data_IF_708866842425
#
_entry.id   IF_708866842425
#
_cell.length_a   1.000
_cell.length_b   1.000
_cell.length_c   1.000
_cell.angle_alpha   90.00
_cell.angle_beta   90.00
_cell.angle_gamma   90.00
#
_symmetry.space_group_name_H-M   'P 1'
#
loop_
_entity.id
_entity.type
_entity.pdbx_description
1 polymer ?
#
# COMPACT_ATOMS: atom_id res chain seq x y z
N UNK A 1 -1.28 14.79 -25.68
CA UNK A 1 -1.22 13.70 -24.79
C UNK A 1 -1.86 12.44 -24.33
N UNK A 2 -1.60 11.51 -24.41
CA UNK A 2 -2.35 10.50 -24.98
C UNK A 2 -2.92 9.69 -23.59
N UNK A 3 -4.11 9.32 -23.40
CA UNK A 3 -4.72 8.83 -22.66
C UNK A 3 -3.66 8.00 -21.27
N UNK A 4 -3.58 6.59 -21.83
CA UNK A 4 -2.15 5.85 -20.90
C UNK A 4 -1.41 6.52 -20.02
N UNK A 5 -1.05 8.13 -21.01
CA UNK A 5 0.22 8.86 -20.56
C UNK A 5 -0.67 9.85 -19.21
N UNK A 6 -1.66 10.38 -18.90
CA UNK A 6 -2.47 10.52 -18.08
C UNK A 6 -2.74 9.68 -16.85
N UNK A 7 -3.50 8.43 -17.42
CA UNK A 7 -2.95 7.29 -16.70
C UNK A 7 -1.81 7.03 -15.73
N UNK A 8 -1.23 6.77 -16.31
CA UNK A 8 -0.14 6.90 -15.73
C UNK A 8 0.49 8.05 -14.35
N UNK A 9 0.23 9.34 -15.00
CA UNK A 9 0.24 9.98 -13.60
C UNK A 9 -0.60 10.43 -12.81
N UNK A 10 -1.78 9.51 -12.71
CA UNK A 10 -2.54 9.10 -11.79
C UNK A 10 -2.11 7.93 -10.64
N UNK A 11 -2.23 6.68 -11.92
CA UNK A 11 -1.69 5.22 -11.00
C UNK A 11 -0.87 5.02 -10.35
N UNK A 12 0.66 6.23 -11.22
CA UNK A 12 1.54 5.62 -10.60
C UNK A 12 1.97 6.16 -9.17
N UNK A 13 1.65 7.38 -9.05
CA UNK A 13 1.90 8.32 -7.59
C UNK A 13 1.22 7.16 -6.74
N UNK A 14 -0.30 7.17 -6.60
CA UNK A 14 -1.16 6.41 -6.00
C UNK A 14 -0.61 4.95 -5.43
N UNK A 15 -0.38 4.11 -6.24
CA UNK A 15 0.39 2.87 -6.40
C UNK A 15 1.76 3.05 -5.06
N UNK A 16 2.85 4.14 -5.36
CA UNK A 16 3.56 4.47 -5.04
C UNK A 16 3.37 4.77 -3.19
N UNK A 17 2.45 5.93 -3.48
CA UNK A 17 2.13 6.22 -1.92
C UNK A 17 1.93 5.20 -1.06
N UNK A 18 0.97 4.40 -1.34
CA UNK A 18 0.48 3.33 -1.02
C UNK A 18 0.94 2.22 -0.50
N UNK A 19 2.03 1.72 -1.23
CA UNK A 19 3.10 0.69 -1.05
C UNK A 19 4.06 1.29 0.05
N UNK A 20 4.54 2.54 0.13
CA UNK A 20 5.08 3.33 1.19
C UNK A 20 4.40 3.33 2.49
N UNK A 21 3.21 3.65 2.43
CA UNK A 21 2.18 4.04 3.93
C UNK A 21 1.96 2.57 3.84
N UNK A 22 1.89 1.09 3.80
CA UNK A 22 2.11 -0.17 3.73
C UNK A 22 3.42 -0.43 4.22
N UNK A 23 4.63 -0.45 3.77
CA UNK A 23 6.02 -0.18 4.72
C UNK A 23 6.06 0.54 5.73
N UNK A 24 5.83 1.95 6.20
CA UNK A 24 5.62 2.84 7.27
C UNK A 24 5.11 1.71 8.55
N UNK A 25 3.68 1.06 7.72
CA UNK A 25 3.03 0.56 8.52
C UNK A 25 3.06 -0.60 9.32
N UNK A 26 4.11 -1.73 8.43
CA UNK A 26 4.59 -2.77 9.20
C UNK A 26 5.70 -2.26 10.00
N UNK A 27 6.28 -0.62 10.31
CA UNK A 27 7.19 -0.61 11.05
C UNK A 27 6.53 0.05 12.60
N UNK A 28 4.77 0.57 11.98
CA UNK A 28 4.09 0.43 13.20
C UNK A 28 3.95 -0.28 13.78
N UNK A 29 3.46 -1.55 13.26
CA UNK A 29 3.21 -2.58 14.09
C UNK A 29 4.09 -3.23 15.23
N UNK A 30 5.27 -2.76 15.29
CA UNK A 30 6.31 -2.97 16.21
C UNK A 30 6.10 -1.99 17.36
N UNK A 31 5.90 -1.18 17.12
CA UNK A 31 5.19 0.09 18.20
C UNK A 31 3.96 -0.41 18.80
N UNK A 32 3.50 -1.11 19.29
CA UNK A 32 1.70 -0.93 19.58
C UNK A 32 1.58 0.19 20.56
N UNK A 33 2.67 0.91 21.33
CA UNK A 33 2.77 2.22 21.98
C UNK A 33 1.64 3.55 21.09
N UNK A 34 1.96 3.17 19.98
CA UNK A 34 2.11 4.42 18.84
C UNK A 34 0.46 4.84 18.55
N UNK A 35 -0.12 6.09 19.41
CA UNK A 35 -1.46 6.38 19.08
C UNK A 35 -1.63 6.51 17.60
N UNK A 36 -1.85 5.89 17.07
CA UNK A 36 -2.58 5.92 15.35
C UNK A 36 -3.22 6.64 15.01
N UNK A 37 -4.27 7.18 15.78
CA UNK A 37 -5.39 8.11 15.42
C UNK A 37 -4.86 9.05 15.40
N UNK A 38 -3.79 9.37 16.40
CA UNK A 38 -3.33 11.06 16.20
C UNK A 38 -2.16 11.50 14.76
N UNK A 39 -2.21 12.72 14.59
CA UNK A 39 -0.74 13.07 13.96
C UNK A 39 0.19 13.04 14.52
N UNK A 40 1.47 12.55 13.55
CA UNK A 40 1.27 12.26 12.33
C UNK A 40 1.28 11.09 11.57
N UNK A 41 0.75 9.92 12.39
CA UNK A 41 0.60 8.45 12.30
C UNK A 41 -1.01 7.73 12.40
N UNK A 42 -2.16 9.26 12.00
CA UNK A 42 -2.89 9.00 11.29
C UNK A 42 -3.34 8.99 10.03
N UNK A 43 -1.72 9.80 8.84
CA UNK A 43 -1.66 9.74 7.89
C UNK A 43 -1.12 8.14 6.74
N UNK A 44 -0.72 7.71 8.08
CA UNK A 44 -0.52 6.03 7.24
C UNK A 44 -1.46 5.36 7.92
N UNK A 45 -2.30 5.50 9.14
CA UNK A 45 -3.00 4.47 9.22
C UNK A 45 -4.63 4.71 8.67
N UNK A 46 -4.97 5.55 8.68
CA UNK A 46 -6.14 5.82 7.87
C UNK A 46 -6.20 5.51 6.67
N UNK A 47 -5.76 5.56 5.79
CA UNK A 47 -5.42 5.47 4.04
C UNK A 47 -5.29 4.03 4.00
N UNK A 48 -4.04 2.97 5.06
CA UNK A 48 -4.02 1.38 4.50
C UNK A 48 -4.82 0.60 5.59
N UNK A 49 -5.85 1.41 6.70
CA UNK A 49 -6.74 0.43 7.23
C UNK A 49 -7.55 -0.21 6.65
N UNK A 50 -8.56 0.29 5.72
CA UNK A 50 -9.87 0.08 4.74
C UNK A 50 -9.19 -1.68 3.96
N UNK A 51 -7.87 -1.32 4.40
CA UNK A 51 -7.60 -2.86 3.57
C UNK A 51 -7.17 -4.12 4.52
N UNK A 52 -6.69 -3.26 5.75
CA UNK A 52 -5.99 -4.37 6.46
C UNK A 52 -7.20 -5.22 7.58
N UNK A 53 -8.49 -4.25 7.78
CA UNK A 53 -9.44 -4.68 8.49
C UNK A 53 -10.01 -6.03 7.97
N UNK A 54 -10.41 -6.05 6.87
CA UNK A 54 -10.48 -7.63 6.10
C UNK A 54 -9.84 -8.44 6.31
N UNK A 55 -8.49 -7.98 5.71
CA UNK A 55 -7.08 -9.13 5.95
C UNK A 55 -7.01 -9.46 7.31
N UNK A 56 -7.28 -9.12 8.12
CA UNK A 56 -7.04 -9.25 9.49
C UNK A 56 -7.75 -10.49 10.05
N UNK A 57 -9.15 -10.78 9.46
CA UNK A 57 -10.14 -11.44 10.25
C UNK A 57 -9.30 -12.91 9.12
N UNK A 58 -8.65 -13.11 7.95
CA UNK A 58 -7.95 -14.25 6.94
C UNK A 58 -6.93 -14.57 7.95
N UNK A 59 -6.22 -13.54 7.78
CA UNK A 59 -4.65 -13.68 8.93
C UNK A 59 -4.46 -12.90 9.62
N UNK A 60 -4.82 -13.59 11.21
CA UNK A 60 -4.31 -12.72 12.26
C UNK A 60 -3.03 -12.48 12.42
N UNK A 61 -2.76 -11.52 13.43
CA UNK A 61 -1.90 -11.30 14.13
C UNK A 61 -0.91 -12.46 14.30
N UNK A 62 0.57 -11.96 14.75
CA UNK A 62 1.61 -13.60 14.81
C UNK A 62 2.41 -12.37 15.92
N UNK A 63 2.36 -13.29 16.97
CA UNK A 63 3.46 -12.76 18.29
C UNK A 63 2.79 -11.40 18.68
N UNK A 64 1.49 -10.95 18.36
CA UNK A 64 1.23 -9.28 18.05
C UNK A 64 1.47 -8.49 17.37
N UNK A 65 1.71 -8.72 16.24
CA UNK A 65 2.63 -8.05 15.50
C UNK A 65 1.89 -8.10 14.07
N UNK A 66 1.33 -7.32 13.51
CA UNK A 66 -0.01 -7.77 12.21
C UNK A 66 0.93 -7.34 11.31
N UNK A 67 1.24 -8.54 10.53
CA UNK A 67 2.15 -9.31 9.31
C UNK A 67 0.72 -8.54 8.16
N UNK A 68 -0.42 -8.21 7.96
CA UNK A 68 -1.13 -8.25 6.95
C UNK A 68 -0.81 -7.05 6.15
N UNK A 69 -0.06 -6.09 6.73
CA UNK A 69 0.65 -4.88 5.54
C UNK A 69 1.76 -5.91 4.64
N UNK A 70 2.39 -6.37 5.27
CA UNK A 70 3.70 -6.73 4.22
C UNK A 70 2.48 -7.33 2.82
N UNK A 71 1.71 -8.46 3.16
CA UNK A 71 0.93 -8.63 1.78
C UNK A 71 0.41 -7.36 0.92
N UNK A 72 0.05 -6.31 1.94
CA UNK A 72 -0.23 -5.22 0.93
C UNK A 72 0.81 -4.87 0.02
N UNK A 73 2.30 -4.37 0.95
CA UNK A 73 3.29 -4.26 0.18
C UNK A 73 3.22 -4.72 -1.29
N UNK A 74 3.50 -6.82 -0.97
CA UNK A 74 3.16 -7.28 -2.06
C UNK A 74 2.20 -7.02 -3.51
N UNK A 75 0.90 -7.11 -2.98
CA UNK A 75 -0.11 -6.87 -3.88
C UNK A 75 0.45 -5.32 -4.51
N UNK A 76 0.45 -3.94 -3.90
CA UNK A 76 0.88 -3.19 -4.83
C UNK A 76 2.15 -2.40 -5.09
N UNK A 77 3.26 -3.82 -5.29
CA UNK A 77 4.31 -3.58 -5.82
C UNK A 77 4.03 -4.37 -7.04
N UNK A 78 3.66 -5.56 -6.90
CA UNK A 78 2.80 -6.39 -8.26
C UNK A 78 2.00 -5.85 -9.02
N UNK A 79 0.88 -4.99 -8.73
CA UNK A 79 0.01 -3.86 -9.35
C UNK A 79 0.86 -3.21 -10.08
N UNK A 80 1.80 -2.48 -9.28
CA UNK A 80 2.69 -1.74 -10.19
C UNK A 80 3.39 -2.19 -11.01
N UNK A 81 4.04 -2.95 -10.81
CA UNK A 81 4.85 -3.97 -11.93
C UNK A 81 4.01 -3.70 -13.27
N UNK A 82 2.57 -4.68 -13.03
CA UNK A 82 2.03 -5.23 -13.81
C UNK A 82 1.10 -4.19 -14.91
N UNK A 83 1.30 -2.91 -14.10
CA UNK A 83 0.46 -1.59 -14.70
C UNK A 83 1.36 -1.10 -15.64
N UNK A 84 2.49 -0.44 -14.70
CA UNK A 84 3.61 0.56 -15.39
C UNK A 84 4.72 0.25 -15.18
N UNK A 85 5.18 -0.87 -15.19
CA UNK A 85 6.21 -1.32 -15.25
C UNK A 85 6.96 -1.79 -16.36
N UNK A 86 8.54 -2.13 -17.48
CA UNK A 86 8.70 -1.78 -18.36
C UNK A 86 8.16 -2.50 -19.34
N UNK A 87 7.08 -3.82 -18.74
CA UNK A 87 6.57 -4.60 -19.68
C UNK A 87 4.72 -4.24 -19.25
N UNK A 88 4.56 -3.43 -18.74
CA UNK A 88 3.24 -2.96 -17.60
C UNK A 88 2.70 -2.56 -18.80
N UNK A 89 1.33 -2.65 -18.47
CA UNK A 89 -0.12 -3.04 -19.58
C UNK A 89 0.13 -1.39 -20.04
N UNK A 90 -0.05 -0.14 -19.17
CA UNK A 90 -0.09 1.17 -19.26
C UNK A 90 0.73 1.11 -20.30
N UNK A 91 2.21 0.88 -19.90
CA UNK A 91 3.38 1.54 -20.17
C UNK A 91 3.45 1.14 -22.02
N UNK A 92 2.74 -0.09 -22.22
CA UNK A 92 2.82 -0.63 -23.89
C UNK A 92 2.23 0.20 -24.43
N UNK A 93 0.92 1.04 -23.80
CA UNK A 93 -0.37 1.56 -24.79
C UNK A 93 0.16 3.23 -24.57
N UNK A 94 1.82 3.69 -24.22
CA UNK A 94 1.89 5.12 -24.39
C UNK A 94 2.71 5.41 -25.60
#
# INVERSE_FOLDING_TARGET
>A
MSSAAIASWIVGPILLVMTLLFILRIVLTWYPQVELNKLPWNLIAWPTEPFLIPTRKLIPPLGGVDITPILWVGIFSLLRELLLGQQGIITMMM
#
